data_IF_452371900888
#
_entry.id   IF_452371900888
#
_cell.length_a   1.000
_cell.length_b   1.000
_cell.length_c   1.000
_cell.angle_alpha   90.00
_cell.angle_beta   90.00
_cell.angle_gamma   90.00
#
_symmetry.space_group_name_H-M   'P 1'
#
loop_
_entity.id
_entity.type
_entity.pdbx_description
1 polymer ?
#
# COMPACT_ATOMS: atom_id res chain seq x y z
N UNK A 1 48.72 -22.59 17.43
CA UNK A 1 47.31 -21.79 17.22
C UNK A 1 46.89 -23.30 18.59
N UNK A 2 47.44 -23.40 19.72
CA UNK A 2 47.33 -24.40 20.73
C UNK A 2 48.07 -23.96 21.95
N UNK A 3 48.12 -22.57 21.95
CA UNK A 3 48.99 -22.27 23.06
C UNK A 3 48.38 -20.42 23.75
N UNK A 4 46.93 -20.89 23.46
CA UNK A 4 46.08 -19.36 23.46
C UNK A 4 45.05 -19.83 24.34
N UNK A 5 44.54 -20.89 24.89
CA UNK A 5 43.06 -21.56 25.29
C UNK A 5 43.61 -22.14 27.00
N UNK A 6 44.72 -22.01 27.44
CA UNK A 6 45.08 -22.48 28.98
C UNK A 6 45.28 -21.21 29.94
N UNK A 7 44.81 -19.75 29.37
CA UNK A 7 44.70 -18.90 30.43
C UNK A 7 44.13 -18.30 30.71
N UNK A 8 42.60 -18.65 31.04
CA UNK A 8 41.46 -17.82 31.10
C UNK A 8 40.91 -18.64 32.07
N UNK A 9 41.21 -19.73 32.92
CA UNK A 9 40.42 -20.45 34.05
C UNK A 9 40.96 -19.66 35.17
N UNK A 10 41.64 -19.04 35.48
CA UNK A 10 41.99 -18.77 36.97
C UNK A 10 41.43 -17.89 37.34
N UNK A 11 40.76 -16.66 37.15
CA UNK A 11 40.95 -15.87 37.81
C UNK A 11 39.44 -15.06 38.35
N UNK A 12 37.67 -16.18 38.27
CA UNK A 12 36.93 -15.78 38.28
C UNK A 12 36.08 -17.00 39.64
N UNK A 13 36.89 -17.89 40.27
CA UNK A 13 36.46 -18.34 41.70
C UNK A 13 37.21 -18.19 42.99
N UNK A 14 37.18 -17.04 43.07
CA UNK A 14 37.59 -16.79 44.77
C UNK A 14 36.53 -17.74 45.71
N UNK A 15 36.56 -18.23 46.90
CA UNK A 15 36.53 -19.14 47.77
C UNK A 15 35.42 -18.23 48.50
N UNK A 16 34.19 -18.98 48.35
CA UNK A 16 32.76 -18.31 49.39
C UNK A 16 32.72 -20.04 50.31
N UNK A 17 32.87 -19.44 51.64
CA UNK A 17 32.88 -20.35 52.56
C UNK A 17 31.69 -20.71 53.08
N UNK A 18 31.09 -22.20 53.07
CA UNK A 18 30.06 -22.86 53.18
C UNK A 18 29.30 -22.51 54.26
N UNK A 19 29.29 -21.36 55.17
CA UNK A 19 28.85 -21.30 56.30
C UNK A 19 27.78 -20.01 55.84
N UNK A 20 28.29 -19.10 55.06
CA UNK A 20 27.40 -17.60 54.56
C UNK A 20 26.24 -18.25 53.65
N UNK A 21 26.19 -19.39 53.01
CA UNK A 21 24.65 -20.30 52.23
C UNK A 21 23.69 -20.08 53.07
N UNK A 22 24.06 -20.41 54.40
CA UNK A 22 23.27 -21.31 55.50
C UNK A 22 22.49 -20.10 56.03
N UNK A 23 23.06 -18.68 56.31
CA UNK A 23 22.13 -17.66 56.79
C UNK A 23 21.59 -16.67 55.88
N UNK A 24 21.99 -17.35 54.40
CA UNK A 24 20.82 -16.62 53.23
C UNK A 24 19.63 -17.09 53.10
N UNK A 25 19.63 -18.38 53.38
CA UNK A 25 18.33 -19.20 53.08
C UNK A 25 17.52 -18.81 54.43
N UNK A 26 17.85 -19.07 55.73
CA UNK A 26 17.01 -18.60 56.97
C UNK A 26 16.62 -17.37 56.83
N UNK A 27 16.68 -16.36 56.24
CA UNK A 27 16.23 -14.92 55.90
C UNK A 27 15.05 -15.15 54.97
N UNK A 28 15.04 -15.72 54.10
CA UNK A 28 13.54 -15.78 53.35
C UNK A 28 12.65 -16.46 53.93
N UNK A 29 12.95 -17.48 55.13
CA UNK A 29 11.36 -18.28 55.27
C UNK A 29 10.72 -17.88 56.55
N UNK A 30 11.40 -16.39 57.17
CA UNK A 30 10.56 -14.98 57.85
C UNK A 30 9.82 -14.41 57.56
N UNK A 31 9.66 -14.49 56.41
CA UNK A 31 9.09 -13.11 55.57
C UNK A 31 7.69 -13.83 55.11
N UNK A 32 7.54 -14.66 55.22
CA UNK A 32 6.08 -15.53 54.30
C UNK A 32 5.37 -15.81 55.29
N UNK A 33 5.00 -15.21 56.76
CA UNK A 33 3.71 -15.44 57.73
C UNK A 33 3.25 -14.34 58.12
N UNK A 34 3.58 -12.97 58.01
CA UNK A 34 2.87 -11.49 58.45
C UNK A 34 2.31 -11.09 57.25
N UNK A 35 1.77 -11.66 56.31
CA UNK A 35 0.53 -11.20 55.73
C UNK A 35 -0.21 -11.66 55.26
N UNK A 36 -1.43 -12.09 55.99
CA UNK A 36 -2.82 -12.58 55.67
C UNK A 36 -3.58 -11.90 56.18
N UNK A 37 -3.98 -10.60 56.03
CA UNK A 37 -4.98 -9.75 56.52
C UNK A 37 -5.30 -8.05 55.77
N UNK A 38 -5.42 -8.37 55.22
CA UNK A 38 -5.97 -6.44 55.06
C UNK A 38 -6.50 -6.18 53.04
N UNK A 39 -8.06 -6.53 52.81
CA UNK A 39 -8.58 -5.45 51.89
C UNK A 39 -8.04 -6.50 50.55
N UNK A 40 -9.18 -7.28 49.99
CA UNK A 40 -9.76 -7.38 48.71
C UNK A 40 -9.83 -6.07 48.09
N UNK A 41 -8.71 -5.38 47.29
CA UNK A 41 -8.85 -4.52 46.22
C UNK A 41 -9.16 -4.89 45.37
N UNK A 42 -9.99 -5.14 44.70
CA UNK A 42 -10.55 -5.82 43.50
C UNK A 42 -10.14 -4.88 42.27
N UNK A 43 -8.67 -4.95 41.77
CA UNK A 43 -8.38 -4.31 40.90
C UNK A 43 -9.09 -5.04 39.45
N UNK A 44 -10.35 -4.62 39.68
CA UNK A 44 -10.52 -4.11 37.83
C UNK A 44 -10.25 -4.14 36.57
N UNK A 45 -9.35 -5.09 36.47
CA UNK A 45 -8.87 -5.47 35.13
C UNK A 45 -9.86 -4.89 34.09
N UNK A 46 -9.97 -3.83 33.50
CA UNK A 46 -10.78 -3.38 32.63
C UNK A 46 -9.85 -4.14 31.86
N UNK A 47 -10.78 -5.59 31.00
CA UNK A 47 -10.13 -6.10 29.92
C UNK A 47 -10.11 -4.78 29.05
N UNK A 48 -8.94 -4.55 28.70
CA UNK A 48 -8.75 -3.78 27.36
C UNK A 48 -9.77 -5.16 26.26
N UNK A 49 -10.87 -4.36 25.66
CA UNK A 49 -11.43 -5.34 24.65
C UNK A 49 -10.61 -5.11 23.51
N UNK A 50 -10.76 -6.77 23.76
CA UNK A 50 -10.14 -7.33 22.85
C UNK A 50 -10.82 -7.22 21.34
N UNK A 51 -10.53 -6.31 20.73
CA UNK A 51 -11.23 -6.12 19.10
C UNK A 51 -11.38 -7.62 18.66
N UNK A 52 -12.66 -8.26 18.63
CA UNK A 52 -12.34 -9.48 17.95
C UNK A 52 -12.35 -9.22 16.34
N UNK A 53 -10.96 -10.39 15.81
CA UNK A 53 -10.94 -10.07 14.90
C UNK A 53 -12.01 -10.34 13.78
N UNK A 54 -12.84 -10.08 12.95
CA UNK A 54 -13.89 -10.63 11.91
C UNK A 54 -13.06 -11.42 11.09
N UNK A 55 -14.15 -12.97 11.28
CA UNK A 55 -13.94 -13.91 10.43
C UNK A 55 -14.25 -13.32 8.89
N UNK A 56 -13.31 -13.47 8.04
CA UNK A 56 -13.56 -13.13 6.64
C UNK A 56 -12.81 -14.59 5.48
N UNK A 57 -14.12 -14.68 4.55
CA UNK A 57 -13.63 -15.80 3.36
C UNK A 57 -12.69 -14.98 2.50
N UNK A 58 -11.92 -15.43 1.67
CA UNK A 58 -11.40 -14.98 0.73
C UNK A 58 -11.68 -15.77 -0.78
N UNK A 59 -12.41 -15.27 -1.71
CA UNK A 59 -12.66 -16.25 -2.82
C UNK A 59 -11.42 -15.05 -3.80
N UNK A 60 -10.63 -16.07 -4.33
CA UNK A 60 -9.79 -15.76 -5.49
C UNK A 60 -10.67 -15.85 -6.97
N UNK A 61 -10.18 -14.88 -7.70
CA UNK A 61 -11.11 -15.34 -9.02
C UNK A 61 -9.79 -14.47 -9.99
N UNK A 62 -9.69 -14.96 -11.23
CA UNK A 62 -9.34 -14.53 -12.33
C UNK A 62 -10.08 -13.58 -13.15
N UNK A 63 -9.71 -12.51 -13.27
CA UNK A 63 -11.02 -11.53 -14.38
C UNK A 63 -10.20 -11.77 -15.62
N UNK A 64 -9.46 -11.40 -15.88
CA UNK A 64 -8.76 -11.90 -17.63
C UNK A 64 -7.13 -12.16 -17.54
N UNK A 65 -6.95 -12.95 -18.75
CA UNK A 65 -5.60 -13.66 -18.87
C UNK A 65 -5.14 -12.69 -20.03
N UNK A 66 -4.19 -12.73 -19.88
CA UNK A 66 -3.06 -12.05 -21.25
C UNK A 66 -1.39 -12.04 -21.09
N UNK A 67 -1.21 -13.42 -21.95
CA UNK A 67 0.48 -13.26 -21.97
C UNK A 67 0.63 -13.41 -23.32
N UNK A 68 1.38 -13.01 -24.62
CA UNK A 68 1.55 -13.11 -25.85
C UNK A 68 3.37 -13.16 -26.16
N UNK A 69 4.61 -12.75 -25.00
CA UNK A 69 5.74 -12.56 -25.14
C UNK A 69 5.47 -11.24 -25.10
N UNK A 70 4.82 -10.35 -25.49
CA UNK A 70 5.17 -8.92 -25.80
C UNK A 70 4.52 -8.29 -24.58
N UNK A 71 3.44 -8.24 -24.05
CA UNK A 71 2.94 -7.49 -22.93
C UNK A 71 2.08 -8.29 -22.13
N UNK A 72 1.77 -7.85 -20.19
CA UNK A 72 0.78 -8.51 -19.74
C UNK A 72 0.03 -7.36 -19.12
N UNK A 73 -1.03 -7.46 -18.71
CA UNK A 73 -2.07 -6.52 -17.91
C UNK A 73 -1.22 -6.18 -16.48
N UNK A 74 -1.36 -5.21 -16.67
CA UNK A 74 -0.73 -4.63 -15.03
C UNK A 74 -1.62 -3.67 -14.54
N UNK A 75 -1.15 -3.35 -12.85
CA UNK A 75 -1.95 -1.77 -12.22
C UNK A 75 -3.78 -1.75 -12.24
N UNK A 76 -3.86 -3.25 -12.16
CA UNK A 76 -5.22 -3.89 -12.23
C UNK A 76 -5.89 -3.16 -10.43
N UNK A 77 -6.79 -2.26 -11.12
CA UNK A 77 -7.22 -1.34 -9.38
C UNK A 77 -8.83 -1.44 -9.73
N UNK A 78 -9.72 -1.50 -9.40
CA UNK A 78 -10.97 -1.91 -9.19
C UNK A 78 -11.57 -0.54 -8.52
N UNK A 79 -12.73 0.44 -9.16
CA UNK A 79 -13.95 1.11 -7.54
C UNK A 79 -15.25 0.63 -8.54
N UNK A 80 -16.10 0.96 -7.06
CA UNK A 80 -17.45 0.50 -7.33
C UNK A 80 -17.88 2.06 -7.37
N UNK A 81 -19.07 2.01 -8.24
CA UNK A 81 -20.04 3.26 -8.57
C UNK A 81 -21.67 2.64 -7.99
N UNK A 82 -22.02 3.29 -6.78
CA UNK A 82 -23.43 2.48 -6.24
C UNK A 82 -24.83 2.83 -7.37
N UNK A 83 -25.58 1.58 -7.48
CA UNK A 83 -26.83 1.75 -7.77
C UNK A 83 -27.26 1.51 -9.02
N UNK A 84 -26.17 1.51 -9.50
CA UNK A 84 -26.17 1.50 -11.64
C UNK A 84 -25.73 -0.15 -11.95
N UNK A 85 -25.48 -0.35 -11.15
CA UNK A 85 -25.44 -2.21 -11.86
C UNK A 85 -26.66 -2.59 -12.14
N UNK A 86 -26.45 -4.39 -12.09
CA UNK A 86 -27.54 -4.99 -12.51
C UNK A 86 -28.08 -5.15 -11.08
N UNK A 87 -29.62 -5.32 -11.59
CA UNK A 87 -30.48 -5.64 -9.97
C UNK A 87 -30.31 -4.33 -8.49
N UNK A 88 -29.68 -2.95 -9.52
CA UNK A 88 -29.27 -1.85 -8.19
C UNK A 88 -27.67 -2.35 -7.30
N UNK A 89 -27.17 -3.48 -7.82
CA UNK A 89 -25.97 -3.70 -7.19
C UNK A 89 -24.81 -2.12 -7.32
N UNK A 90 -23.52 -2.69 -7.11
CA UNK A 90 -22.64 -1.14 -7.91
C UNK A 90 -22.22 -1.43 -9.09
N UNK A 91 -22.18 -1.11 -10.55
CA UNK A 91 -21.26 -1.15 -11.33
C UNK A 91 -19.82 -1.28 -10.80
N UNK A 92 -19.13 -2.00 -11.44
CA UNK A 92 -17.58 -1.99 -11.22
C UNK A 92 -16.70 -1.49 -12.72
N UNK A 93 -15.46 -0.62 -12.25
CA UNK A 93 -14.75 0.09 -13.17
C UNK A 93 -13.53 -0.69 -12.88
N UNK A 94 -12.45 -1.18 -13.72
CA UNK A 94 -11.54 -1.41 -13.21
C UNK A 94 -10.62 -0.90 -14.13
N UNK A 95 -9.36 -0.36 -14.30
CA UNK A 95 -8.69 0.47 -14.49
C UNK A 95 -7.42 -0.62 -15.01
N UNK A 96 -6.54 -0.83 -16.22
CA UNK A 96 -5.14 -1.15 -15.87
C UNK A 96 -4.65 -1.29 -17.30
N UNK A 97 -3.30 -1.54 -17.50
CA UNK A 97 -2.63 -1.09 -18.74
C UNK A 97 -2.09 -1.90 -19.21
N UNK A 98 -1.28 -2.22 -20.52
CA UNK A 98 0.09 -3.13 -20.93
C UNK A 98 1.17 -2.62 -19.98
N UNK A 99 1.76 -3.65 -19.90
CA UNK A 99 3.14 -3.39 -19.54
C UNK A 99 3.70 -3.97 -20.69
N UNK A 100 4.57 -3.21 -21.06
CA UNK A 100 5.65 -3.63 -22.60
C UNK A 100 6.72 -4.35 -22.14
N UNK A 101 6.85 -5.77 -21.76
CA UNK A 101 8.41 -6.17 -21.09
C UNK A 101 9.16 -5.97 -22.05
N UNK A 102 9.35 -5.28 -23.02
CA UNK A 102 10.53 -4.96 -23.28
C UNK A 102 11.42 -3.75 -22.67
N UNK A 103 10.50 -3.16 -22.22
CA UNK A 103 11.26 -2.02 -21.13
C UNK A 103 10.83 -2.04 -19.76
N UNK A 104 11.36 -1.60 -18.87
CA UNK A 104 10.91 -1.43 -17.58
C UNK A 104 10.13 -0.21 -17.36
N UNK A 105 8.94 -0.42 -17.08
CA UNK A 105 7.82 0.93 -16.22
C UNK A 105 7.64 1.57 -17.66
N UNK A 106 7.16 0.70 -18.91
CA UNK A 106 6.97 0.97 -20.30
C UNK A 106 5.32 0.38 -20.50
N UNK A 107 4.30 1.42 -20.57
CA UNK A 107 2.80 1.22 -19.95
C UNK A 107 2.15 1.77 -21.39
N UNK A 108 1.44 1.30 -22.08
CA UNK A 108 0.28 1.90 -22.87
C UNK A 108 -0.31 3.15 -22.02
N UNK A 109 -1.38 3.60 -23.07
CA UNK A 109 -2.44 4.42 -22.47
C UNK A 109 -3.25 3.83 -21.64
N UNK A 110 -4.43 4.35 -20.67
CA UNK A 110 -5.44 3.32 -19.86
C UNK A 110 -6.58 2.75 -20.44
N UNK A 111 -6.44 1.30 -20.18
CA UNK A 111 -7.69 0.46 -20.57
C UNK A 111 -8.62 0.53 -19.45
N UNK A 112 -10.13 0.12 -19.76
CA UNK A 112 -10.87 -0.52 -18.72
C UNK A 112 -11.60 -1.68 -19.02
N UNK A 113 -12.41 -2.30 -18.19
CA UNK A 113 -13.13 -3.10 -18.00
C UNK A 113 -14.88 -3.00 -17.34
N UNK A 114 -15.79 -3.14 -17.35
CA UNK A 114 -16.96 -2.63 -16.98
C UNK A 114 -17.48 -3.97 -16.03
N UNK A 115 -18.29 -3.97 -15.17
CA UNK A 115 -19.08 -4.90 -14.95
C UNK A 115 -20.13 -4.86 -13.70
N UNK A 116 -21.34 -5.28 -14.18
CA UNK A 116 -22.88 -4.56 -13.53
C UNK A 116 -22.65 -5.85 -12.76
N UNK A 117 -22.27 -6.71 -12.23
CA UNK A 117 -22.71 -8.10 -11.51
C UNK A 117 -21.77 -8.64 -10.64
N UNK A 118 -21.52 -7.98 -9.72
CA UNK A 118 -19.88 -8.39 -9.04
C UNK A 118 -18.62 -9.04 -9.33
N UNK A 119 -18.55 -8.92 -10.82
CA UNK A 119 -17.58 -9.24 -11.30
C UNK A 119 -17.86 -11.09 -12.21
N UNK A 120 -19.09 -11.33 -11.71
CA UNK A 120 -19.56 -12.83 -12.32
C UNK A 120 -19.37 -12.70 -13.73
N UNK A 121 -19.58 -11.45 -14.40
CA UNK A 121 -18.80 -11.09 -16.01
C UNK A 121 -18.31 -9.57 -16.17
N UNK A 122 -17.78 -9.53 -16.93
CA UNK A 122 -16.66 -8.55 -17.80
C UNK A 122 -16.80 -7.90 -18.84
N UNK A 123 -16.84 -7.01 -19.08
CA UNK A 123 -16.39 -6.14 -20.59
C UNK A 123 -15.60 -7.00 -21.04
N UNK A 124 -15.17 -6.93 -22.62
CA UNK A 124 -13.39 -7.23 -22.93
C UNK A 124 -12.87 -5.22 -22.69
N UNK A 125 -11.63 -5.53 -22.64
CA UNK A 125 -10.38 -4.49 -22.29
C UNK A 125 -10.68 -3.45 -23.08
N UNK A 126 -11.58 -2.53 -23.07
CA UNK A 126 -11.46 -1.50 -24.04
C UNK A 126 -10.51 -0.10 -23.80
N UNK A 127 -9.68 0.06 -25.19
CA UNK A 127 -8.77 1.21 -24.59
C UNK A 127 -9.75 2.22 -24.45
N UNK A 128 -9.14 3.67 -23.78
CA UNK A 128 -9.30 4.68 -23.66
C UNK A 128 -8.84 5.89 -23.91
N UNK A 129 -9.35 6.35 -25.42
CA UNK A 129 -8.52 7.55 -26.08
C UNK A 129 -8.13 9.05 -25.51
N UNK A 130 -9.02 8.88 -24.30
CA UNK A 130 -9.09 10.52 -23.61
C UNK A 130 -7.43 9.81 -22.89
N UNK A 131 -7.66 9.05 -22.18
CA UNK A 131 -6.75 8.53 -21.70
C UNK A 131 -5.02 7.86 -21.95
N UNK A 132 -5.24 7.88 -23.17
CA UNK A 132 -4.04 7.62 -24.04
C UNK A 132 -2.94 8.38 -24.28
N UNK A 133 -1.91 8.43 -24.52
CA UNK A 133 -0.90 9.29 -24.77
C UNK A 133 -1.10 9.96 -24.89
N UNK A 134 -0.29 11.52 -24.73
CA UNK A 134 0.40 12.92 -25.98
C UNK A 134 1.55 13.11 -26.22
N UNK A 135 1.83 13.54 -27.63
CA UNK A 135 2.56 13.35 -28.10
C UNK A 135 3.00 14.88 -28.04
N UNK A 136 4.49 15.32 -27.70
CA UNK A 136 5.04 16.19 -27.48
C UNK A 136 5.98 16.73 -28.95
N UNK A 137 6.15 17.58 -29.16
CA UNK A 137 6.71 18.83 -30.33
C UNK A 137 8.33 18.28 -30.60
N UNK A 138 9.02 18.01 -28.80
CA UNK A 138 9.97 17.25 -28.60
C UNK A 138 10.37 15.71 -29.22
N UNK A 139 9.34 14.93 -29.62
CA UNK A 139 9.31 13.57 -29.45
C UNK A 139 9.26 13.20 -28.69
N UNK A 140 8.97 13.41 -27.14
CA UNK A 140 8.92 12.57 -25.98
C UNK A 140 7.47 12.47 -26.28
N UNK A 141 6.60 11.19 -25.29
CA UNK A 141 5.19 10.88 -25.26
C UNK A 141 5.20 11.23 -23.77
N UNK A 142 4.01 11.37 -23.11
CA UNK A 142 3.38 11.37 -21.94
C UNK A 142 2.84 11.18 -21.64
N UNK A 143 2.35 10.10 -20.81
CA UNK A 143 1.02 8.90 -20.24
C UNK A 143 1.15 9.49 -18.83
N UNK A 144 -0.26 8.67 -18.25
CA UNK A 144 -0.49 9.00 -17.15
C UNK A 144 -0.40 7.53 -16.83
N UNK A 145 0.13 6.93 -15.26
CA UNK A 145 0.47 5.39 -14.93
C UNK A 145 -0.20 5.88 -13.63
N UNK A 146 0.01 4.45 -12.83
CA UNK A 146 -0.27 3.61 -11.61
C UNK A 146 -2.04 4.57 -11.04
N UNK A 147 -2.93 4.54 -11.88
CA UNK A 147 -4.01 5.45 -11.32
C UNK A 147 -4.66 4.54 -10.38
N UNK A 148 -4.92 5.04 -9.92
CA UNK A 148 -6.47 4.55 -8.50
C UNK A 148 -7.90 4.91 -8.68
N UNK A 149 -9.01 4.57 -9.51
CA UNK A 149 -10.22 4.99 -9.16
C UNK A 149 -10.85 4.67 -8.10
N UNK A 150 -11.66 6.14 -7.69
CA UNK A 150 -12.63 5.61 -6.39
C UNK A 150 -13.84 6.77 -6.76
N UNK A 151 -14.82 5.98 -6.12
CA UNK A 151 -15.89 7.30 -6.38
C UNK A 151 -16.15 8.71 -5.36
N UNK A 152 -16.27 9.69 -6.15
CA UNK A 152 -16.97 10.62 -5.32
C UNK A 152 -18.39 11.07 -5.42
N UNK A 153 -18.77 11.14 -4.04
CA UNK A 153 -20.37 10.78 -4.48
C UNK A 153 -20.88 11.75 -4.30
N UNK A 154 -20.56 13.06 -3.56
CA UNK A 154 -20.96 14.36 -4.08
C UNK A 154 -21.10 14.76 -5.54
N UNK A 155 -20.48 14.70 -6.10
CA UNK A 155 -20.09 14.77 -7.71
C UNK A 155 -20.79 13.84 -8.47
N UNK A 156 -21.31 12.42 -7.70
CA UNK A 156 -21.88 11.38 -8.97
C UNK A 156 -20.49 11.27 -10.01
N UNK A 157 -19.31 11.34 -9.96
CA UNK A 157 -18.39 11.00 -10.38
C UNK A 157 -17.22 10.13 -9.93
N UNK A 158 -16.65 9.39 -10.89
CA UNK A 158 -15.83 8.10 -10.38
C UNK A 158 -14.46 9.38 -10.63
N UNK A 159 -13.33 9.56 -9.86
CA UNK A 159 -11.98 9.97 -10.15
C UNK A 159 -11.29 9.09 -10.20
N UNK A 160 -10.23 8.87 -10.86
CA UNK A 160 -9.22 8.60 -11.06
C UNK A 160 -7.91 9.13 -10.90
N UNK A 161 -6.78 9.00 -9.71
CA UNK A 161 -5.84 9.61 -8.63
C UNK A 161 -4.48 8.94 -9.75
N UNK A 162 -3.45 9.02 -10.18
CA UNK A 162 -1.95 8.76 -10.31
C UNK A 162 -1.06 9.37 -10.49
N UNK A 163 -0.01 9.61 -11.77
CA UNK A 163 0.74 10.46 -11.84
C UNK A 163 1.24 10.38 -13.32
N UNK A 164 1.78 11.57 -13.86
CA UNK A 164 2.28 11.26 -15.48
C UNK A 164 3.46 10.26 -15.25
N UNK A 165 4.17 9.88 -16.36
CA UNK A 165 5.16 9.24 -16.97
C UNK A 165 5.43 9.47 -18.68
N UNK A 166 6.83 9.72 -18.44
CA UNK A 166 7.72 10.45 -19.89
C UNK A 166 8.51 8.97 -20.32
N UNK A 167 8.00 8.77 -21.90
CA UNK A 167 8.45 8.11 -22.70
C UNK A 167 9.28 8.44 -24.05
N UNK A 168 10.60 7.77 -24.52
CA UNK A 168 11.27 8.35 -25.36
C UNK A 168 10.80 7.90 -26.63
N UNK A 169 10.80 8.75 -27.54
CA UNK A 169 10.61 7.92 -28.90
C UNK A 169 11.00 7.12 -29.18
N UNK A 170 10.05 5.79 -29.26
CA UNK A 170 11.28 4.47 -29.99
C UNK A 170 10.68 3.73 -28.57
N UNK A 171 10.24 4.14 -27.44
CA UNK A 171 9.97 3.20 -26.40
C UNK A 171 10.65 3.40 -25.38
N UNK A 172 10.49 3.02 -23.92
CA UNK A 172 11.22 2.78 -22.51
C UNK A 172 11.23 4.54 -21.95
N UNK A 173 11.25 4.31 -20.55
CA UNK A 173 10.92 5.15 -20.40
C UNK A 173 12.17 6.78 -20.05
N UNK A 174 11.69 7.57 -20.11
CA UNK A 174 12.84 8.52 -19.99
C UNK A 174 13.24 8.98 -18.45
N UNK A 175 14.71 8.39 -18.01
CA UNK A 175 15.30 8.39 -16.95
C UNK A 175 15.89 9.60 -16.67
N UNK A 176 16.31 10.78 -17.46
CA UNK A 176 16.67 11.66 -17.01
C UNK A 176 15.43 12.63 -15.82
N UNK A 177 16.45 14.08 -15.23
CA UNK A 177 15.90 14.23 -14.23
C UNK A 177 14.66 14.92 -15.43
N UNK A 178 13.32 14.39 -14.67
CA UNK A 178 11.90 15.35 -16.18
C UNK A 178 10.67 15.46 -14.87
N UNK A 179 9.90 16.70 -15.40
CA UNK A 179 9.16 16.43 -14.39
C UNK A 179 8.10 15.62 -14.19
N UNK A 180 7.60 15.34 -13.44
CA UNK A 180 6.08 14.74 -12.93
C UNK A 180 5.08 15.29 -12.08
N UNK A 181 4.03 14.92 -12.66
CA UNK A 181 3.05 15.49 -11.79
C UNK A 181 1.62 14.73 -11.12
N UNK A 182 1.09 14.99 -10.50
CA UNK A 182 -0.26 14.39 -9.76
C UNK A 182 -0.97 14.12 -11.50
N UNK A 183 -1.71 13.26 -11.89
CA UNK A 183 -2.82 13.12 -13.10
C UNK A 183 -4.02 13.04 -12.44
N UNK A 184 -4.87 13.37 -13.22
CA UNK A 184 -6.33 13.08 -12.84
C UNK A 184 -7.01 12.55 -13.92
N UNK A 185 -8.11 11.56 -13.89
CA UNK A 185 -9.29 11.69 -15.11
C UNK A 185 -10.48 11.52 -14.39
N UNK A 186 -11.63 12.07 -15.10
CA UNK A 186 -12.59 11.76 -14.26
C UNK A 186 -13.63 11.18 -15.41
N UNK A 187 -14.31 9.92 -14.86
CA UNK A 187 -15.59 8.98 -15.39
C UNK A 187 -16.82 9.67 -15.24
N UNK A 188 -17.60 10.28 -16.29
CA UNK A 188 -19.29 10.17 -16.07
C UNK A 188 -19.66 8.91 -16.20
N UNK A 189 -20.48 8.57 -15.13
CA UNK A 189 -21.21 7.14 -15.82
C UNK A 189 -22.48 7.43 -16.29
N UNK A 190 -23.08 8.66 -15.80
CA UNK A 190 -24.28 9.02 -17.00
C UNK A 190 -24.25 9.13 -18.35
N UNK A 191 -22.64 9.58 -18.96
CA UNK A 191 -22.50 9.21 -20.53
C UNK A 191 -21.71 7.98 -20.24
N UNK A 192 -21.00 7.22 -19.50
CA UNK A 192 -20.37 5.89 -19.79
C UNK A 192 -19.53 6.45 -20.79
N UNK A 193 -18.58 7.49 -20.38
CA UNK A 193 -17.44 7.95 -20.55
C UNK A 193 -16.59 8.59 -19.82
N UNK A 194 -15.28 8.69 -20.17
CA UNK A 194 -13.60 9.10 -19.77
C UNK A 194 -13.85 10.41 -20.27
N UNK A 195 -13.56 11.51 -19.37
CA UNK A 195 -12.93 12.67 -19.80
C UNK A 195 -11.19 12.84 -20.19
N UNK A 196 -10.74 13.65 -20.64
CA UNK A 196 -9.33 13.39 -21.03
C UNK A 196 -8.83 13.96 -20.10
N UNK A 197 -7.43 13.42 -19.83
CA UNK A 197 -6.77 13.00 -18.12
C UNK A 197 -5.89 14.79 -18.42
N UNK A 198 -5.88 14.88 -16.46
CA UNK A 198 -5.50 16.50 -16.68
C UNK A 198 -4.15 16.33 -15.87
N UNK A 199 -3.35 17.84 -15.28
CA UNK A 199 -2.81 17.27 -14.45
C UNK A 199 -3.23 18.36 -13.12
N UNK A 200 -2.75 17.62 -11.50
CA UNK A 200 -3.24 19.16 -10.73
C UNK A 200 -1.68 20.19 -10.97
N UNK A 201 -2.58 21.40 -10.77
CA UNK A 201 -1.12 22.52 -11.12
C UNK A 201 -1.36 22.32 -9.24
N UNK A 202 -0.26 22.70 -9.21
CA UNK A 202 0.56 23.23 -7.79
C UNK A 202 1.19 24.41 -7.32
N UNK A 203 1.20 24.49 -6.19
CA UNK A 203 1.52 26.00 -5.99
C UNK A 203 3.16 26.29 -6.54
N UNK A 204 3.99 25.65 -6.56
CA UNK A 204 5.39 25.23 -6.66
C UNK A 204 5.82 24.36 -7.26
N UNK A 205 6.20 25.12 -8.56
CA UNK A 205 6.86 24.09 -10.17
C UNK A 205 8.22 23.79 -9.55
N UNK A 206 8.75 24.80 -8.56
CA UNK A 206 9.77 24.06 -8.08
C UNK A 206 10.12 23.11 -7.13
N UNK A 207 9.41 23.00 -6.18
CA UNK A 207 9.52 22.24 -5.38
C UNK A 207 8.66 20.98 -5.26
N UNK A 208 7.56 21.04 -6.23
CA UNK A 208 6.93 20.08 -6.87
C UNK A 208 7.43 19.51 -8.44
N UNK A 209 8.50 19.58 -8.44
CA UNK A 209 9.02 19.38 -10.21
C UNK A 209 8.67 17.79 -10.78
N UNK A 210 8.76 17.18 -9.53
CA UNK A 210 9.08 15.89 -10.01
C UNK A 210 7.96 14.82 -8.46
N UNK A 211 6.53 15.22 -8.89
CA UNK A 211 5.35 14.74 -7.68
C UNK A 211 4.27 13.77 -8.30
N UNK A 212 4.17 12.97 -7.33
CA UNK A 212 3.17 12.35 -8.01
C UNK A 212 2.26 11.54 -7.01
N UNK A 213 1.07 10.89 -7.09
CA UNK A 213 0.12 10.46 -6.08
C UNK A 213 -0.18 9.25 -6.62
N UNK A 214 0.94 8.74 -7.31
CA UNK A 214 0.22 6.89 -8.10
C UNK A 214 0.27 6.18 -7.33
N UNK A 215 -0.04 5.01 -7.38
CA UNK A 215 -0.25 3.80 -6.49
C UNK A 215 -0.51 4.03 -4.88
N UNK A 216 -1.10 5.33 -4.42
CA UNK A 216 -1.71 5.27 -3.41
C UNK A 216 -3.42 5.04 -3.13
N UNK A 217 -3.82 5.07 -2.18
CA UNK A 217 -5.19 5.00 -1.18
C UNK A 217 -5.34 6.76 -1.09
N UNK A 218 -6.66 7.01 -1.32
CA UNK A 218 -6.84 8.75 -1.12
C UNK A 218 -8.50 8.72 -0.83
N UNK A 219 -8.80 9.93 -0.20
CA UNK A 219 -10.07 9.92 0.50
C UNK A 219 -10.84 11.10 -0.32
N UNK A 220 -11.95 10.88 0.53
CA UNK A 220 -13.27 11.84 0.34
C UNK A 220 -13.21 11.84 1.44
N UNK A 221 -13.61 12.79 2.19
CA UNK A 221 -14.61 13.46 3.20
C UNK A 221 -15.50 14.02 3.37
N UNK A 222 -16.20 13.98 4.61
CA UNK A 222 -17.64 14.20 4.39
C UNK A 222 -18.27 15.79 4.21
N UNK A 223 -17.22 16.38 3.93
CA UNK A 223 -17.50 17.49 2.98
C UNK A 223 -17.10 17.85 1.98
N UNK A 224 -17.16 16.11 0.99
CA UNK A 224 -16.63 16.15 -0.27
C UNK A 224 -15.21 16.57 -1.08
N UNK A 225 -14.03 17.16 0.09
CA UNK A 225 -13.05 17.39 -0.39
C UNK A 225 -12.58 16.42 -0.39
N UNK A 226 -11.09 16.17 -0.99
CA UNK A 226 -10.11 14.81 -0.92
C UNK A 226 -8.89 15.34 -0.56
N UNK A 227 -8.67 14.00 0.44
CA UNK A 227 -7.25 13.84 0.45
C UNK A 227 -6.39 13.07 0.15
N UNK A 228 -5.31 13.38 -0.28
CA UNK A 228 -4.40 12.84 -1.97
C UNK A 228 -2.85 12.25 -1.12
N UNK A 229 -2.75 11.54 -0.91
CA UNK A 229 -1.05 10.84 -0.27
C UNK A 229 -0.57 11.65 -1.87
N UNK A 230 0.74 12.04 -1.34
CA UNK A 230 1.45 12.60 -3.05
C UNK A 230 2.94 12.51 -2.08
N UNK A 231 4.21 12.05 -3.30
CA UNK A 231 5.38 11.82 -2.88
C UNK A 231 5.82 13.33 -3.70
N UNK A 232 7.24 13.86 -3.46
CA UNK A 232 7.79 14.71 -4.70
C UNK A 232 9.12 14.86 -4.08
N UNK A 233 9.98 15.90 -5.15
CA UNK A 233 11.45 15.72 -5.35
C UNK A 233 11.61 17.49 -5.69
N UNK A 234 12.27 18.06 -5.37
CA UNK A 234 12.57 19.21 -6.34
C UNK A 234 13.27 19.66 -7.26
N UNK A 235 13.09 20.29 -8.30
CA UNK A 235 13.87 20.26 -9.33
C UNK A 235 15.14 20.43 -9.71
N UNK A 236 15.89 20.40 -8.69
CA UNK A 236 17.69 20.57 -8.67
C UNK A 236 18.06 19.59 -7.43
N UNK A 237 16.99 18.73 -6.97
CA UNK A 237 17.42 17.84 -5.96
C UNK A 237 17.77 16.79 -6.89
N UNK A 238 19.09 16.26 -6.66
CA UNK A 238 20.04 15.47 -7.50
C UNK A 238 19.86 13.69 -6.37
N UNK A 239 19.21 14.16 -5.55
CA UNK A 239 19.30 12.98 -4.32
C UNK A 239 18.26 12.33 -4.20
N UNK A 240 18.32 10.97 -4.22
CA UNK A 240 17.46 9.53 -4.44
C UNK A 240 16.57 9.96 -3.53
N UNK A 241 16.03 10.60 -2.94
CA UNK A 241 15.14 10.95 -1.80
C UNK A 241 13.86 11.98 -2.16
N UNK A 242 12.75 11.07 -1.85
CA UNK A 242 11.68 12.04 -2.27
C UNK A 242 11.50 11.85 -0.61
N UNK A 243 10.15 13.05 -0.24
CA UNK A 243 9.45 13.54 0.57
C UNK A 243 8.27 12.58 0.19
N UNK A 244 7.05 12.99 1.61
CA UNK A 244 5.85 12.42 0.93
C UNK A 244 5.17 13.69 1.64
N UNK A 245 3.03 13.99 1.43
CA UNK A 245 2.66 14.77 1.97
C UNK A 245 1.41 14.01 1.75
N UNK A 246 0.10 14.73 2.27
CA UNK A 246 -1.00 14.69 1.97
C UNK A 246 -1.90 16.04 1.43
N UNK A 247 -2.03 16.11 0.37
CA UNK A 247 -2.76 17.18 -0.35
C UNK A 247 -4.17 17.20 0.10
N UNK A 248 -4.83 18.41 0.43
CA UNK A 248 -6.05 18.66 0.34
C UNK A 248 -6.70 19.72 -0.87
N UNK A 249 -7.48 18.78 -1.37
CA UNK A 249 -7.78 19.38 -2.84
C UNK A 249 -9.55 19.46 -2.78
N UNK A 250 -10.03 20.34 -3.45
CA UNK A 250 -11.12 20.48 -4.21
C UNK A 250 -11.95 19.87 -5.26
N UNK A 251 -12.56 19.39 -5.30
CA UNK A 251 -13.29 18.76 -7.17
C UNK A 251 -14.82 19.04 -6.75
N UNK A 252 -14.62 19.95 -7.82
CA UNK A 252 -16.44 20.20 -8.60
C UNK A 252 -17.21 19.27 -9.80
N UNK A 253 -16.61 18.51 -9.90
CA UNK A 253 -17.27 16.76 -10.44
C UNK A 253 -16.27 17.10 -12.33
N UNK A 254 -15.01 18.23 -12.36
CA UNK A 254 -14.53 18.01 -13.58
C UNK A 254 -13.11 18.69 -13.68
N UNK A 255 -12.89 19.46 -12.57
CA UNK A 255 -11.85 20.17 -12.02
C UNK A 255 -11.65 19.54 -10.72
N UNK A 256 -9.79 19.28 -10.76
CA UNK A 256 -9.15 18.97 -9.01
C UNK A 256 -8.58 20.18 -9.16
N UNK A 257 -8.85 20.78 -7.88
CA UNK A 257 -7.64 22.15 -7.48
C UNK A 257 -7.12 21.55 -6.02
N UNK A 258 -5.57 22.24 -5.98
CA UNK A 258 -5.11 22.25 -4.93
C UNK A 258 -5.55 23.20 -3.74
N UNK A 259 -5.49 22.89 -2.78
CA UNK A 259 -5.84 23.85 -1.76
C UNK A 259 -5.10 24.09 -0.83
N UNK A 260 -4.16 23.53 -0.28
CA UNK A 260 -3.05 23.27 0.75
C UNK A 260 -2.25 21.51 0.97
N UNK A 261 -1.68 21.37 1.88
CA UNK A 261 -0.62 20.16 2.32
C UNK A 261 -0.33 20.04 3.66
N UNK A 262 -0.13 19.22 4.07
CA UNK A 262 0.02 18.90 5.24
C UNK A 262 1.67 18.79 5.45
N UNK A 263 2.18 18.75 7.09
CA UNK A 263 3.45 18.06 7.05
C UNK A 263 3.89 17.71 6.06
N UNK A 264 5.74 18.03 5.36
CA UNK A 264 6.22 17.05 4.84
C UNK A 264 6.94 16.18 5.84
N UNK A 265 6.84 14.56 5.11
CA UNK A 265 7.31 13.81 5.83
C UNK A 265 9.03 13.71 4.78
N UNK A 266 9.91 13.28 5.65
CA UNK A 266 11.36 13.21 5.00
C UNK A 266 11.72 12.19 5.50
N UNK A 267 12.86 11.33 5.47
CA UNK A 267 13.29 10.56 6.11
C UNK A 267 15.10 10.54 4.86
N UNK A 268 16.33 10.42 5.74
CA UNK A 268 17.00 10.44 5.00
C UNK A 268 17.77 8.53 4.88
N UNK A 269 16.64 8.29 3.74
CA UNK A 269 17.30 6.48 3.77
C UNK A 269 17.39 6.87 2.14
N UNK A 270 17.72 5.62 1.72
CA UNK A 270 17.50 5.45 -0.07
C UNK A 270 16.48 5.92 -0.40
N UNK A 271 16.00 6.51 -1.51
CA UNK A 271 14.77 6.78 -1.97
C UNK A 271 13.79 7.58 -1.18
N UNK A 272 14.04 8.02 -0.49
CA UNK A 272 12.96 9.01 0.85
C UNK A 272 11.67 7.75 1.03
N UNK A 273 10.90 8.97 1.36
CA UNK A 273 9.20 8.19 1.16
C UNK A 273 8.31 8.37 0.18
N UNK A 274 7.82 7.29 -0.38
CA UNK A 274 7.37 6.94 -1.72
C UNK A 274 6.35 6.23 -1.55
N UNK A 275 5.31 6.36 -2.88
CA UNK A 275 3.97 6.58 -3.09
C UNK A 275 3.56 6.21 -1.34
N UNK A 276 3.39 7.22 -0.76
CA UNK A 276 2.29 6.63 0.25
C UNK A 276 0.79 6.46 -0.06
N UNK A 277 0.36 5.95 0.86
CA UNK A 277 -1.49 5.28 0.90
C UNK A 277 -1.96 5.40 2.71
N UNK A 278 -3.10 6.39 2.34
CA UNK A 278 -3.96 6.96 2.96
C UNK A 278 -5.11 5.98 3.31
N UNK A 279 -5.70 5.90 4.73
CA UNK A 279 -6.74 5.34 5.04
C UNK A 279 -7.23 6.27 6.23
N UNK A 280 -8.26 6.09 6.60
CA UNK A 280 -9.20 6.28 8.41
C UNK A 280 -9.58 5.71 8.77
N UNK A 281 -9.59 5.24 10.28
CA UNK A 281 -9.88 4.04 10.50
C UNK A 281 -10.21 5.39 12.51
N UNK A 282 -11.57 4.68 13.08
CA UNK A 282 -12.13 5.18 14.28
C UNK A 282 -11.81 7.01 14.70
N UNK A 283 -11.74 7.52 13.43
CA UNK A 283 -11.46 9.41 13.26
C UNK A 283 -9.99 9.45 13.14
N UNK A 284 -8.80 8.78 13.16
CA UNK A 284 -7.60 9.25 12.85
C UNK A 284 -7.35 8.88 11.74
N UNK A 285 -5.86 9.40 10.95
CA UNK A 285 -5.81 9.03 9.27
C UNK A 285 -4.49 8.39 9.84
N UNK A 286 -4.52 6.63 8.64
CA UNK A 286 -2.65 6.31 8.96
C UNK A 286 -2.18 6.32 7.56
N UNK A 287 -0.77 6.76 7.69
CA UNK A 287 -0.53 6.59 6.33
C UNK A 287 0.85 5.63 6.45
N UNK A 288 0.67 4.55 5.36
CA UNK A 288 1.96 4.08 5.16
C UNK A 288 2.82 4.24 4.03
N UNK A 289 3.86 4.54 3.82
CA UNK A 289 5.40 4.77 3.70
C UNK A 289 5.70 3.99 2.77
N UNK A 290 5.82 3.83 1.26
CA UNK A 290 7.22 3.02 0.73
C UNK A 290 8.46 3.47 0.90
N UNK A 291 9.17 2.40 0.80
CA UNK A 291 10.70 2.65 0.98
C UNK A 291 11.92 1.27 0.06
N UNK A 292 12.81 1.69 -0.76
CA UNK A 292 13.30 0.59 -1.37
C UNK A 292 14.15 -0.26 0.35
N UNK A 293 14.41 -0.21 1.14
CA UNK A 293 15.25 -0.98 2.36
C UNK A 293 14.02 -1.54 3.10
N UNK A 294 12.69 -0.53 4.09
CA UNK A 294 11.58 -1.19 4.61
C UNK A 294 10.51 0.05 4.33
N UNK A 295 9.13 -0.83 4.53
CA UNK A 295 8.22 0.82 4.64
C UNK A 295 7.97 0.90 6.55
N UNK A 296 7.25 2.00 5.85
CA UNK A 296 6.64 2.76 7.56
C UNK A 296 5.64 3.44 7.33
N UNK A 297 5.25 3.60 8.37
CA UNK A 297 3.83 4.30 9.04
C UNK A 297 3.73 5.86 9.97
N UNK A 298 2.83 6.01 9.89
CA UNK A 298 2.63 7.47 10.68
C UNK A 298 1.19 7.37 11.07
N UNK A 299 0.76 8.11 12.01
CA UNK A 299 -0.53 8.75 12.14
C UNK A 299 -0.95 9.80 12.35
N UNK A 300 -2.20 10.64 12.51
CA UNK A 300 -2.23 11.96 12.05
C UNK A 300 -4.00 11.89 13.21
N UNK A 301 -4.02 12.79 13.34
CA UNK A 301 -5.58 13.38 13.72
C UNK A 301 -6.37 14.15 12.70
N UNK A 302 -5.27 14.68 12.02
CA UNK A 302 -5.91 16.17 11.48
C UNK A 302 -5.42 15.91 9.48
N UNK A 303 -4.66 14.79 9.38
CA UNK A 303 -4.13 14.52 8.00
C UNK A 303 -3.36 15.86 7.75
N UNK A 304 -3.26 16.92 8.73
CA UNK A 304 -1.78 17.63 8.75
C UNK A 304 -0.80 18.12 9.33
N UNK A 305 -0.84 17.01 10.56
CA UNK A 305 0.44 16.85 11.34
C UNK A 305 0.63 15.65 11.65
N UNK A 306 1.76 15.16 11.71
CA UNK A 306 1.87 13.57 11.53
C UNK A 306 2.86 13.62 12.68
N UNK A 307 2.32 12.09 13.75
CA UNK A 307 3.35 11.61 15.06
C UNK A 307 4.34 10.78 13.85
N UNK A 308 5.61 10.69 14.92
CA UNK A 308 6.94 10.56 14.69
C UNK A 308 6.79 9.05 13.64
N UNK A 309 7.58 8.76 12.88
CA UNK A 309 7.38 8.00 11.29
C UNK A 309 7.69 6.65 12.38
N UNK A 310 6.90 5.45 11.90
CA UNK A 310 7.72 4.03 12.42
C UNK A 310 7.87 3.28 11.46
N UNK A 311 9.20 2.30 11.50
CA UNK A 311 8.78 1.24 10.57
C UNK A 311 7.77 0.14 10.87
N UNK A 312 7.45 -0.17 9.92
CA UNK A 312 6.90 -1.56 9.71
C UNK A 312 6.98 -2.85 10.47
N UNK A 313 7.10 -3.11 11.42
CA UNK A 313 7.26 -4.47 12.58
C UNK A 313 6.40 -5.36 12.64
N UNK A 314 6.24 -6.66 13.03
CA UNK A 314 4.98 -7.64 13.60
C UNK A 314 5.53 -6.95 14.91
N UNK A 315 4.36 -7.64 15.46
CA UNK A 315 4.17 -7.49 17.12
C UNK A 315 4.92 -8.26 18.14
N UNK A 316 5.95 -9.10 17.44
CA UNK A 316 6.56 -10.04 17.97
C UNK A 316 7.96 -9.17 18.11
N UNK A 317 7.78 -7.96 17.48
CA UNK A 317 9.31 -6.93 17.31
C UNK A 317 9.91 -8.00 15.49
N UNK A 318 9.87 -8.52 15.19
CA UNK A 318 10.70 -9.06 13.73
C UNK A 318 10.25 -8.01 12.85
N UNK A 319 11.05 -7.59 12.25
CA UNK A 319 10.59 -6.67 10.22
C UNK A 319 9.86 -7.53 9.58
N UNK A 320 8.71 -6.50 8.89
CA UNK A 320 7.63 -7.61 8.49
C UNK A 320 8.66 -7.66 7.01
N UNK A 321 9.31 -7.07 6.87
CA UNK A 321 10.60 -7.41 5.59
C UNK A 321 9.59 -6.50 3.73
N UNK A 322 8.60 -6.14 4.77
CA UNK A 322 7.79 -5.55 3.41
C UNK A 322 9.29 -4.22 2.54
N UNK A 323 9.57 -4.20 1.58
CA UNK A 323 10.25 -3.26 0.86
C UNK A 323 9.73 -3.42 -0.70
N UNK A 324 10.51 -2.39 -1.49
CA UNK A 324 10.69 -1.55 -2.51
C UNK A 324 8.94 -2.14 -3.07
N UNK A 325 7.94 -1.99 -2.57
CA UNK A 325 6.73 -1.99 -3.49
C UNK A 325 5.73 -1.18 -1.97
N UNK A 326 4.35 -0.72 -2.81
CA UNK A 326 3.80 -0.33 -1.68
C UNK A 326 2.94 -1.20 -0.75
N UNK A 327 2.34 -0.62 -0.44
CA UNK A 327 1.19 -1.18 0.93
C UNK A 327 -0.03 -0.06 0.63
N UNK A 328 -0.94 -1.66 1.27
CA UNK A 328 -2.19 -0.40 1.49
C UNK A 328 -3.58 -0.92 2.20
N UNK A 329 -4.48 -0.04 2.49
CA UNK A 329 -5.01 -0.49 4.17
C UNK A 329 -6.49 -1.09 3.28
N UNK A 330 -7.21 -2.31 3.89
CA UNK A 330 -7.87 -2.40 4.36
C UNK A 330 -8.92 -2.15 5.13
N UNK A 331 -10.39 -1.75 5.43
CA UNK A 331 -10.75 -1.29 6.63
C UNK A 331 -12.23 -1.77 6.93
N UNK A 332 -12.77 -2.95 7.76
CA UNK A 332 -13.77 -3.06 7.79
C UNK A 332 -14.45 -3.04 9.56
N UNK A 333 -15.54 -2.69 9.76
CA UNK A 333 -16.04 -2.60 11.37
C UNK A 333 -14.92 -1.48 11.96
N UNK A 334 -14.55 -2.45 13.38
CA UNK A 334 -13.52 -1.82 14.21
C UNK A 334 -12.04 -2.89 13.73
N UNK A 335 -11.96 -3.37 12.71
CA UNK A 335 -10.42 -3.90 11.94
C UNK A 335 -9.82 -2.59 11.07
N UNK A 336 -8.66 -3.27 11.55
CA UNK A 336 -7.69 -1.99 10.29
C UNK A 336 -6.74 -3.58 9.86
N UNK A 337 -6.89 -3.38 8.37
CA UNK A 337 -6.17 -4.37 7.99
C UNK A 337 -4.63 -3.61 7.04
N UNK A 338 -3.62 -4.14 6.68
CA UNK A 338 -2.28 -4.14 5.89
C UNK A 338 -2.43 -5.18 4.83
N UNK A 339 -2.33 -4.49 3.56
CA UNK A 339 -2.16 -5.69 2.15
C UNK A 339 -0.41 -5.30 2.07
N UNK A 340 0.36 -6.50 1.76
CA UNK A 340 1.39 -6.05 1.92
C UNK A 340 2.13 -7.35 0.78
N UNK A 341 3.23 -7.75 0.08
CA UNK A 341 4.27 -7.89 -0.33
C UNK A 341 5.36 -8.27 0.65
N UNK A 342 6.30 -8.86 1.26
CA UNK A 342 7.00 -9.26 2.13
C UNK A 342 8.63 -10.10 1.92
N UNK A 343 9.84 -10.21 1.75
CA UNK A 343 10.70 -10.79 1.74
C UNK A 343 10.60 -11.74 2.92
N UNK A 344 11.42 -13.24 3.23
CA UNK A 344 11.42 -14.21 3.97
C UNK A 344 10.05 -15.00 3.99
N UNK A 345 9.18 -15.29 2.80
CA UNK A 345 8.15 -16.35 2.26
C UNK A 345 8.62 -17.14 1.78
N UNK A 346 9.76 -17.64 1.73
CA UNK A 346 10.34 -18.75 0.77
C UNK A 346 10.50 -18.13 -0.81
N UNK A 347 10.32 -16.86 -1.23
CA UNK A 347 9.87 -16.34 -2.27
C UNK A 347 11.02 -15.59 -2.58
N UNK A 348 12.34 -15.64 -2.47
CA UNK A 348 13.36 -15.07 -3.20
C UNK A 348 14.17 -14.77 -4.63
N UNK A 349 13.47 -15.98 -4.93
CA UNK A 349 13.70 -16.57 -6.47
C UNK A 349 12.35 -15.16 -6.89
N UNK A 350 11.31 -14.56 -6.74
CA UNK A 350 10.79 -13.53 -7.16
C UNK A 350 11.32 -12.02 -6.66
N UNK A 351 11.57 -11.72 -8.05
CA UNK A 351 12.65 -9.87 -7.92
C UNK A 351 11.53 -9.12 -7.12
N UNK A 352 12.59 -8.55 -5.85
CA UNK A 352 11.74 -7.54 -4.68
C UNK A 352 10.79 -8.01 -3.96
N UNK A 353 11.15 -9.79 -3.83
CA UNK A 353 9.91 -10.29 -3.08
C UNK A 353 8.26 -9.51 -3.27
N UNK A 354 8.29 -9.61 -4.55
CA UNK A 354 6.59 -8.88 -4.80
C UNK A 354 5.73 -10.09 -5.31
N UNK A 355 5.56 -11.02 -4.26
CA UNK A 355 4.96 -12.08 -4.35
C UNK A 355 4.95 -13.25 -3.40
N UNK A 356 3.95 -13.97 -2.61
CA UNK A 356 2.95 -13.81 -2.55
C UNK A 356 2.37 -12.57 -2.27
N UNK A 357 1.08 -12.08 -2.28
CA UNK A 357 0.66 -10.93 -1.12
C UNK A 357 -0.03 -11.62 -0.12
N UNK A 358 -0.18 -10.43 0.98
CA UNK A 358 -0.73 -10.90 2.21
C UNK A 358 -1.43 -9.90 2.55
N UNK A 359 -2.53 -9.98 3.52
CA UNK A 359 -3.07 -9.78 4.57
C UNK A 359 -2.94 -9.84 5.97
N UNK A 360 -2.77 -9.24 7.07
CA UNK A 360 -2.84 -8.84 8.06
C UNK A 360 -4.03 -8.06 8.83
N UNK A 361 -3.89 -8.19 10.19
CA UNK A 361 -4.38 -7.51 11.40
C UNK A 361 -3.46 -6.19 11.60
N UNK A 362 -3.84 -5.04 11.83
CA UNK A 362 -3.00 -4.06 12.22
C UNK A 362 -3.54 -3.57 14.03
N UNK A 363 -2.44 -3.80 14.74
CA UNK A 363 -2.94 -3.06 16.23
C UNK A 363 -2.64 -1.37 15.79
N UNK A 364 -4.01 -0.59 16.04
CA UNK A 364 -3.86 0.85 15.24
C UNK A 364 -2.90 1.84 16.82
N UNK A 365 -3.52 1.74 17.95
CA UNK A 365 -2.53 2.43 18.68
C UNK A 365 -0.76 2.40 18.80
N UNK A 366 -0.47 0.67 18.50
CA UNK A 366 0.58 0.22 18.30
C UNK A 366 1.80 0.62 17.24
N UNK A 367 0.99 0.54 16.16
CA UNK A 367 1.39 0.88 14.84
C UNK A 367 2.18 -0.56 14.47
N UNK A 368 1.88 -1.82 14.93
CA UNK A 368 2.26 -2.92 14.48
C UNK A 368 1.16 -4.00 13.95
N UNK A 369 1.80 -4.57 13.08
CA UNK A 369 1.33 -5.61 12.04
C UNK A 369 1.24 -7.17 13.24
N UNK A 370 -0.43 -7.99 13.30
CA UNK A 370 -0.46 -8.80 14.17
C UNK A 370 0.12 -9.71 13.27
N UNK A 371 1.06 -10.48 13.47
CA UNK A 371 1.93 -11.71 12.86
C UNK A 371 0.48 -13.10 12.52
N UNK A 372 0.19 -13.79 14.04
CA UNK A 372 -0.31 -14.15 14.12
C UNK A 372 -2.10 -14.22 12.75
N UNK A 373 -2.22 -13.20 12.49
CA UNK A 373 -3.44 -13.32 11.67
C UNK A 373 -3.09 -12.99 10.17
N UNK A 374 -1.58 -13.51 9.67
CA UNK A 374 -1.25 -12.73 8.28
C UNK A 374 -1.91 -14.05 7.33
N UNK A 375 -2.71 -13.77 6.84
CA UNK A 375 -2.98 -14.74 5.32
C UNK A 375 -2.56 -14.34 3.95
N UNK A 376 -2.14 -15.53 3.33
CA UNK A 376 -1.90 -15.53 2.00
C UNK A 376 -3.33 -14.99 1.15
N UNK A 377 -3.33 -13.97 0.79
CA UNK A 377 -4.72 -13.26 -0.05
C UNK A 377 -4.41 -13.93 -1.78
N UNK A 378 -3.32 -13.69 -2.09
CA UNK A 378 -3.16 -14.30 -3.48
C UNK A 378 -1.65 -14.98 -3.57
N UNK A 379 -1.36 -16.12 -3.82
CA UNK A 379 -0.68 -17.35 -3.86
C UNK A 379 0.76 -16.59 -5.17
N UNK A 380 1.48 -16.63 -4.80
CA UNK A 380 2.40 -16.72 -5.77
C UNK A 380 2.98 -17.86 -6.68
N UNK A 381 3.16 -17.54 -8.53
CA UNK A 381 3.09 -18.55 -9.65
C UNK A 381 4.77 -18.12 -9.96
N UNK A 382 5.46 -17.85 -9.31
CA UNK A 382 7.22 -17.68 -9.99
C UNK A 382 7.55 -15.88 -10.24
N UNK A 383 6.26 -15.27 -10.30
CA UNK A 383 6.41 -14.13 -10.99
C UNK A 383 5.80 -12.92 -10.24
N UNK A 384 6.34 -11.19 -10.35
CA UNK A 384 5.87 -10.15 -9.70
C UNK A 384 4.61 -10.18 -9.57
N UNK A 385 4.10 -9.78 -8.88
CA UNK A 385 2.94 -8.54 -7.88
C UNK A 385 2.81 -7.27 -7.37
N UNK A 386 3.44 -6.74 -8.21
CA UNK A 386 3.65 -5.37 -6.84
C UNK A 386 3.00 -4.28 -6.80
N UNK A 387 1.78 -3.92 -8.16
CA UNK A 387 1.36 -3.25 -8.50
C UNK A 387 -0.03 -3.63 -8.40
N UNK A 388 -0.55 -3.74 -6.76
CA UNK A 388 -1.53 -4.36 -6.78
C UNK A 388 -2.64 -3.17 -6.27
N UNK A 389 -3.97 -3.06 -5.78
CA UNK A 389 -4.82 -2.30 -5.50
C UNK A 389 -5.71 -2.66 -4.77
N UNK A 390 -6.18 -2.08 -3.39
CA UNK A 390 -6.92 -2.74 -2.44
C UNK A 390 -8.98 -1.60 -2.43
N UNK A 391 -9.44 -2.04 -2.70
CA UNK A 391 -10.85 -1.34 -3.18
C UNK A 391 -11.53 -1.35 -1.94
N UNK A 392 -12.87 -0.98 -1.53
CA UNK A 392 -14.09 -1.18 -0.61
C UNK A 392 -15.04 -1.34 -1.91
N UNK A 393 -15.61 -2.38 -2.22
CA UNK A 393 -16.76 -2.64 -2.62
C UNK A 393 -18.28 -2.15 -2.48
N UNK A 394 -18.22 -3.01 -1.59
CA UNK A 394 -19.82 -2.86 -0.42
C UNK A 394 -18.97 -2.47 1.18
N UNK A 395 -19.96 -2.56 1.88
CA UNK A 395 -19.59 -3.01 3.61
C UNK A 395 -19.35 -3.95 3.37
N UNK A 396 -19.88 -4.96 3.02
CA UNK A 396 -19.76 -6.36 3.09
C UNK A 396 -18.51 -7.59 2.91
N UNK A 397 -17.61 -6.57 1.53
CA UNK A 397 -16.73 -6.52 0.62
C UNK A 397 -15.93 -6.13 0.50
N UNK A 398 -14.00 -6.45 0.03
CA UNK A 398 -13.12 -5.64 0.08
C UNK A 398 -12.69 -6.26 -1.50
N UNK A 399 -11.65 -5.68 -2.02
CA UNK A 399 -11.33 -6.66 -3.37
C UNK A 399 -9.98 -6.03 -3.37
N UNK A 400 -8.87 -6.93 -3.46
CA UNK A 400 -7.20 -6.98 -3.86
C UNK A 400 -7.12 -7.47 -5.10
N UNK A 401 -6.76 -6.30 -6.32
CA UNK A 401 -6.75 -6.45 -7.46
C UNK A 401 -4.73 -6.41 -7.94
N UNK A 402 -5.00 -7.44 -8.84
CA UNK A 402 -3.28 -7.31 -8.95
C UNK A 402 -3.13 -8.44 -10.66
N UNK A 403 -1.98 -7.60 -11.54
CA UNK A 403 -2.10 -8.48 -12.22
C UNK A 403 -0.74 -9.14 -12.07
N UNK A 404 -0.42 -10.39 -13.00
CA UNK A 404 0.94 -10.68 -13.12
C UNK A 404 2.01 -9.79 -13.87
N UNK A 405 3.04 -9.48 -13.43
CA UNK A 405 3.91 -9.28 -14.49
C UNK A 405 5.24 -10.03 -14.52
N UNK A 406 5.11 -10.64 -16.10
CA UNK A 406 5.26 -12.21 -16.66
C UNK A 406 6.79 -12.03 -16.77
N UNK A 407 7.66 -11.58 -15.54
CA UNK A 407 8.85 -11.29 -14.96
C UNK A 407 9.79 -12.01 -13.56
N UNK A 408 10.43 -12.57 -13.48
CA UNK A 408 11.54 -12.96 -14.07
C UNK A 408 11.37 -14.19 -15.42
N UNK A 409 11.26 -13.91 -17.16
CA UNK A 409 11.19 -15.07 -17.71
C UNK A 409 11.52 -16.45 -17.41
N UNK A 410 12.41 -16.37 -16.38
CA UNK A 410 12.96 -18.01 -16.01
C UNK A 410 12.23 -18.57 -15.01
N UNK A 411 10.76 -17.88 -14.41
CA UNK A 411 10.29 -18.85 -13.81
C UNK A 411 8.64 -18.81 -14.43
N UNK A 412 9.15 -18.44 -15.55
CA UNK A 412 7.60 -18.80 -16.46
C UNK A 412 6.76 -19.91 -16.50
N UNK A 413 7.20 -21.37 -15.99
CA UNK A 413 6.76 -22.63 -15.91
C UNK A 413 6.80 -23.08 -14.54
N UNK A 414 6.40 -22.15 -13.38
CA UNK A 414 5.97 -22.33 -12.55
C UNK A 414 4.64 -22.31 -12.01
N UNK A 415 4.06 -21.58 -13.14
CA UNK A 415 2.25 -21.58 -13.36
C UNK A 415 1.96 -20.29 -13.28
N UNK A 416 2.40 -19.10 -13.82
CA UNK A 416 2.48 -17.83 -14.51
C UNK A 416 1.85 -18.10 -15.56
N UNK A 417 0.48 -17.19 -15.93
CA UNK A 417 -0.44 -17.27 -17.50
C UNK A 417 -0.67 -16.03 -17.38
N UNK A 418 -0.20 -15.17 -16.62
CA UNK A 418 -0.42 -13.54 -17.42
C UNK A 418 -1.92 -12.61 -16.83
N UNK A 419 -2.05 -13.47 -15.54
CA UNK A 419 -3.45 -13.62 -15.15
C UNK A 419 -3.71 -12.02 -14.45
N UNK A 420 -4.54 -11.67 -14.97
CA UNK A 420 -5.40 -10.49 -13.16
C UNK A 420 -6.22 -11.35 -12.19
N UNK A 421 -5.89 -11.30 -11.07
CA UNK A 421 -6.50 -11.89 -9.86
C UNK A 421 -7.35 -10.61 -9.39
N UNK A 422 -8.66 -10.91 -8.73
CA UNK A 422 -9.37 -10.56 -7.97
C UNK A 422 -9.17 -11.62 -6.57
N UNK A 423 -8.71 -11.24 -5.50
CA UNK A 423 -8.88 -11.59 -4.52
C UNK A 423 -10.20 -10.31 -3.68
N UNK A 424 -11.43 -11.31 -3.46
CA UNK A 424 -12.59 -10.55 -3.10
C UNK A 424 -12.63 -11.30 -1.40
N UNK A 425 -12.47 -10.03 -0.39
CA UNK A 425 -12.11 -10.56 0.73
C UNK A 425 -13.76 -9.93 1.01
N UNK A 426 -14.67 -11.19 1.99
CA UNK A 426 -15.96 -11.34 2.13
C UNK A 426 -16.19 -11.60 3.88
N UNK A 427 -16.41 -9.79 3.91
CA UNK A 427 -16.41 -9.50 5.79
C UNK A 427 -18.00 -10.50 6.24
#
# INVERSE_FOLDING_TARGET
>A
MKSLINNLNEVVFGKLNIRQVQIFFIQISLISFILTGLTRCSTNNKHANSTELPDYKVKLEVVIKHWDGEFNWTQARVASIPGIGKNGQPRLIMTMQKWFVAHSDYYSGLYTMQSDDMGATWTDPAEQPPLGWRYRKDSVIVGICDITPGWHAPTGKLLALGHTVYYKKGGGQLLEQRPRSTAYAVYDPKKDQWLPWNQLKMPDDYKFFNSGSGCGQWLVQDDGKLLIPAYFKAKNDTSNCYSSTVLHCSFDGNQLTYEKHGEELSWNVPRGLYEPSLTVFRGRYYLTLRNDIKAYVTVSDDAMHWQAIKPWVFDNGLEIGSYNTQQHWAVHKNCLFLVYTRRGANNDHIPRSRAPLFMAAVDPERLLVLKETERVLIPERGVMMGNFGVSTITKEETWVTVGENMYPPENLDMGADGSVFAARIIW
#
